data_IF_867440425307
#
_entry.id   IF_867440425307
#
_cell.length_a   1.000
_cell.length_b   1.000
_cell.length_c   1.000
_cell.angle_alpha   90.00
_cell.angle_beta   90.00
_cell.angle_gamma   90.00
#
_symmetry.space_group_name_H-M   'P 1'
#
loop_
_entity.id
_entity.type
_entity.pdbx_description
1 polymer ?
#
# COMPACT_ATOMS: atom_id res chain seq x y z
N UNK A 1 -4.83 9.62 19.81
CA UNK A 1 -5.46 9.22 20.98
C UNK A 1 -5.31 7.28 21.15
N UNK A 2 -5.27 7.15 21.85
CA UNK A 2 -5.02 5.58 21.18
C UNK A 2 -6.10 4.73 22.42
N UNK A 3 -6.87 3.78 21.77
CA UNK A 3 -7.63 2.51 22.69
C UNK A 3 -6.53 1.61 22.45
N UNK A 4 -7.05 0.61 23.79
CA UNK A 4 -6.75 -0.69 24.28
C UNK A 4 -7.66 -1.61 24.04
N UNK A 5 -7.41 -2.90 23.67
CA UNK A 5 -8.64 -3.92 23.52
C UNK A 5 -7.74 -5.27 24.17
N UNK A 6 -8.01 -5.75 25.27
CA UNK A 6 -7.62 -6.38 26.75
C UNK A 6 -6.48 -6.97 26.32
N UNK A 7 -5.48 -5.25 26.76
CA UNK A 7 -4.70 -4.98 27.17
C UNK A 7 -3.30 -4.78 26.22
N UNK A 8 -3.79 -4.79 24.71
CA UNK A 8 -3.15 -4.50 23.70
C UNK A 8 -3.60 -3.22 22.99
N UNK A 9 -2.35 -2.48 22.80
CA UNK A 9 -3.14 -1.16 21.54
C UNK A 9 -3.34 -1.65 20.22
N UNK A 10 -4.58 -0.81 20.28
CA UNK A 10 -5.24 -0.79 18.86
C UNK A 10 -4.08 -0.03 17.90
N UNK A 11 -4.29 -0.56 16.90
CA UNK A 11 -2.96 -0.11 16.26
C UNK A 11 -3.07 1.20 15.24
N UNK A 12 -4.64 1.98 15.10
CA UNK A 12 -4.84 3.15 14.99
C UNK A 12 -5.56 3.80 15.57
N UNK A 13 -4.53 5.22 15.77
CA UNK A 13 -5.10 6.08 16.93
C UNK A 13 -6.50 6.63 16.29
N UNK A 14 -7.18 7.63 17.23
CA UNK A 14 -8.27 8.10 16.92
C UNK A 14 -7.54 9.74 16.51
N UNK A 15 -8.00 9.94 15.29
CA UNK A 15 -7.38 11.41 14.55
C UNK A 15 -8.67 11.91 13.90
N UNK A 16 -9.98 11.41 14.30
CA UNK A 16 -11.16 12.30 14.05
C UNK A 16 -11.04 13.32 15.26
N UNK A 17 -12.00 14.70 14.99
CA UNK A 17 -12.94 16.13 15.67
C UNK A 17 -13.12 15.97 17.22
N UNK A 18 -11.69 17.03 17.71
CA UNK A 18 -11.94 16.64 19.33
C UNK A 18 -13.34 17.31 19.56
N UNK A 19 -14.09 17.03 19.60
CA UNK A 19 -15.24 16.93 20.37
C UNK A 19 -16.33 15.84 21.04
N UNK A 20 -16.96 15.91 21.59
CA UNK A 20 -17.55 15.62 22.91
C UNK A 20 -18.79 14.31 21.86
N UNK A 21 -19.44 14.85 20.31
CA UNK A 21 -20.28 13.94 20.11
C UNK A 21 -19.24 13.49 19.12
N UNK A 22 -18.21 13.54 18.50
CA UNK A 22 -16.95 12.81 17.95
C UNK A 22 -16.48 11.52 18.96
N UNK A 23 -16.28 11.88 20.11
CA UNK A 23 -15.92 10.90 20.85
C UNK A 23 -17.14 9.53 21.04
N UNK A 24 -18.32 10.44 21.40
CA UNK A 24 -18.92 9.41 21.46
C UNK A 24 -19.40 8.53 20.45
N UNK A 25 -19.56 8.77 19.45
CA UNK A 25 -19.85 8.39 18.18
C UNK A 25 -18.44 7.02 17.75
N UNK A 26 -17.48 7.92 18.01
CA UNK A 26 -16.29 6.75 17.61
C UNK A 26 -16.16 5.78 18.62
N UNK A 27 -16.40 6.04 20.10
CA UNK A 27 -16.84 4.89 21.11
C UNK A 27 -18.03 3.80 21.10
N UNK A 28 -18.84 4.31 20.54
CA UNK A 28 -19.91 3.50 20.28
C UNK A 28 -20.03 2.38 18.93
N UNK A 29 -18.73 3.13 17.88
CA UNK A 29 -18.60 2.92 16.94
C UNK A 29 -17.49 1.49 17.01
N UNK A 30 -16.57 1.59 17.91
CA UNK A 30 -15.80 1.13 18.51
C UNK A 30 -16.23 -0.48 19.36
N UNK A 31 -17.51 -0.32 20.02
CA UNK A 31 -18.44 -1.12 20.88
C UNK A 31 -18.79 -1.85 20.22
N UNK A 32 -19.20 -1.67 18.61
CA UNK A 32 -20.00 -2.92 17.69
C UNK A 32 -19.96 -3.66 17.83
N UNK A 33 -20.74 -4.33 17.31
CA UNK A 33 -20.72 -6.23 16.62
C UNK A 33 -19.96 -6.47 15.37
N UNK A 34 -18.24 -6.78 15.74
CA UNK A 34 -17.40 -6.71 14.59
C UNK A 34 -17.37 -7.55 13.66
N UNK A 35 -18.35 -8.91 14.13
CA UNK A 35 -18.44 -10.16 12.73
C UNK A 35 -20.40 -10.46 12.45
N UNK A 36 -20.53 -10.42 11.66
CA UNK A 36 -21.68 -10.02 11.33
C UNK A 36 -22.34 -11.67 11.20
N UNK A 37 -23.34 -11.88 11.90
CA UNK A 37 -23.74 -13.79 11.58
C UNK A 37 -24.98 -13.64 10.62
N UNK A 38 -24.18 -14.58 9.95
CA UNK A 38 -25.36 -15.00 8.36
C UNK A 38 -25.98 -16.41 8.61
N UNK A 39 -26.97 -16.28 7.77
CA UNK A 39 -27.95 -17.71 7.60
C UNK A 39 -27.53 -18.78 6.93
N UNK A 40 -27.01 -18.47 6.11
CA UNK A 40 -26.27 -19.03 4.44
C UNK A 40 -24.88 -18.44 3.86
N UNK A 41 -24.36 -19.54 3.38
CA UNK A 41 -23.23 -18.78 2.80
C UNK A 41 -23.71 -17.76 1.44
N UNK A 42 -24.06 -18.14 0.93
CA UNK A 42 -25.49 -17.56 -0.44
C UNK A 42 -25.13 -15.82 0.20
N UNK A 43 -25.94 -15.82 1.24
CA UNK A 43 -26.06 -14.67 1.63
C UNK A 43 -24.74 -13.43 2.12
N UNK A 44 -23.65 -14.08 2.09
CA UNK A 44 -22.70 -13.72 2.38
C UNK A 44 -21.93 -12.84 0.70
N UNK A 45 -22.48 -13.05 -0.35
CA UNK A 45 -21.88 -12.24 -1.35
C UNK A 45 -22.61 -11.25 -1.47
N UNK A 46 -23.97 -11.09 -0.97
CA UNK A 46 -24.32 -9.80 -0.86
C UNK A 46 -24.46 -8.83 -0.22
N UNK A 47 -23.44 -9.62 0.72
CA UNK A 47 -23.32 -8.38 2.06
C UNK A 47 -21.78 -7.94 2.32
N UNK A 48 -20.85 -8.50 1.03
CA UNK A 48 -19.72 -8.35 1.02
C UNK A 48 -19.52 -6.85 0.76
N UNK A 49 -18.69 -6.39 1.72
CA UNK A 49 -18.56 -4.90 1.65
C UNK A 49 -17.28 -4.32 0.27
N UNK A 50 -17.58 -3.74 -0.59
CA UNK A 50 -17.00 -3.33 -1.55
C UNK A 50 -15.80 -2.67 -0.98
N UNK A 51 -14.72 -2.67 -1.85
CA UNK A 51 -13.44 -1.97 -1.29
C UNK A 51 -12.66 -2.08 -0.08
N UNK A 52 -12.95 -3.13 0.60
CA UNK A 52 -12.71 -4.59 2.14
C UNK A 52 -12.41 -5.28 2.01
N UNK A 53 -11.34 -5.98 2.41
CA UNK A 53 -11.04 -7.41 2.65
C UNK A 53 -12.13 -7.79 3.41
N UNK A 54 -12.84 -9.06 2.89
CA UNK A 54 -13.71 -9.71 3.92
C UNK A 54 -13.37 -11.16 4.27
N UNK A 55 -13.23 -11.30 5.60
CA UNK A 55 -13.42 -12.65 6.21
C UNK A 55 -14.75 -13.30 6.26
N UNK A 56 -14.80 -14.84 6.13
CA UNK A 56 -15.95 -15.12 6.26
C UNK A 56 -16.00 -16.79 7.14
N UNK A 57 -15.98 -16.93 8.23
CA UNK A 57 -15.73 -18.07 8.91
C UNK A 57 -16.67 -19.28 9.46
N UNK A 58 -16.91 -20.09 9.09
CA UNK A 58 -18.13 -21.07 9.32
C UNK A 58 -17.39 -22.39 10.09
N UNK A 59 -17.98 -22.30 11.54
CA UNK A 59 -17.87 -23.17 12.67
C UNK A 59 -18.51 -23.96 13.37
N UNK A 60 -18.04 -24.69 13.51
CA UNK A 60 -18.99 -25.85 14.34
C UNK A 60 -19.82 -25.32 15.45
N UNK A 61 -18.53 -25.02 16.50
CA UNK A 61 -19.01 -24.40 18.00
C UNK A 61 -19.04 -23.01 17.88
N UNK A 62 -19.37 -22.27 18.95
CA UNK A 62 -19.26 -20.98 19.21
C UNK A 62 -18.03 -20.93 20.64
N UNK A 63 -17.70 -22.60 21.27
CA UNK A 63 -17.20 -22.58 22.24
C UNK A 63 -15.69 -23.18 21.93
N UNK A 64 -15.41 -22.93 20.48
CA UNK A 64 -14.16 -23.71 20.20
C UNK A 64 -12.94 -22.81 20.21
N UNK A 65 -11.52 -23.10 20.18
CA UNK A 65 -10.34 -22.11 20.11
C UNK A 65 -10.99 -21.69 18.68
N UNK A 66 -10.99 -21.93 17.98
CA UNK A 66 -11.10 -21.60 16.34
C UNK A 66 -12.02 -19.68 16.91
N UNK A 67 -13.48 -20.10 17.17
CA UNK A 67 -14.19 -18.79 17.23
C UNK A 67 -13.44 -17.69 18.14
N UNK A 68 -13.30 -18.46 19.14
CA UNK A 68 -12.34 -17.46 19.87
C UNK A 68 -11.44 -16.70 19.07
N UNK A 69 -9.94 -17.65 18.80
CA UNK A 69 -9.27 -17.06 17.83
C UNK A 69 -9.82 -15.60 16.76
N UNK A 70 -10.84 -16.24 16.01
CA UNK A 70 -11.52 -15.06 15.21
C UNK A 70 -11.76 -14.16 15.68
N UNK A 71 -12.60 -14.30 17.36
CA UNK A 71 -12.94 -12.88 17.54
C UNK A 71 -11.90 -11.76 17.90
N UNK A 72 -11.18 -12.85 18.20
CA UNK A 72 -9.70 -11.62 18.54
C UNK A 72 -9.02 -11.43 17.35
N UNK A 73 -8.95 -11.91 16.06
CA UNK A 73 -8.65 -11.00 14.85
C UNK A 73 -9.84 -10.09 14.39
N UNK A 74 -10.92 -10.23 14.25
CA UNK A 74 -12.03 -10.14 14.05
C UNK A 74 -12.16 -8.61 14.44
N UNK A 75 -11.78 -8.22 16.32
CA UNK A 75 -11.80 -7.12 16.87
C UNK A 75 -9.78 -6.10 16.63
N UNK A 76 -9.38 -7.10 16.38
CA UNK A 76 -7.83 -6.11 16.27
C UNK A 76 -8.29 -5.64 14.58
N UNK A 77 -8.55 -6.12 13.79
CA UNK A 77 -8.63 -6.10 11.85
C UNK A 77 -9.96 -5.11 11.90
N UNK A 78 -11.21 -4.93 12.68
CA UNK A 78 -11.79 -4.12 12.37
C UNK A 78 -12.12 -3.05 11.38
N UNK A 79 -11.29 -2.39 11.37
CA UNK A 79 -10.96 -0.81 10.23
C UNK A 79 -10.43 -1.34 9.46
N UNK A 80 -9.68 -2.86 9.10
CA UNK A 80 -9.10 -2.94 7.47
C UNK A 80 -10.26 -4.17 7.12
N UNK A 81 -10.42 -5.17 7.89
CA UNK A 81 -11.32 -5.92 7.41
C UNK A 81 -13.15 -6.64 7.69
N UNK A 82 -13.96 -6.81 7.13
CA UNK A 82 -15.31 -7.13 7.35
C UNK A 82 -15.29 -8.47 7.79
N UNK A 83 -16.04 -8.96 9.06
CA UNK A 83 -15.75 -10.82 9.00
C UNK A 83 -17.40 -10.95 9.11
N UNK A 84 -17.63 -12.09 8.31
CA UNK A 84 -18.89 -12.90 8.56
C UNK A 84 -18.65 -14.02 9.08
N UNK A 85 -19.69 -14.66 10.04
CA UNK A 85 -20.03 -16.10 10.42
C UNK A 85 -20.50 -16.65 10.14
N UNK A 86 -21.26 -18.09 9.57
CA UNK A 86 -22.13 -18.94 10.14
C UNK A 86 -21.62 -19.98 10.41
N UNK A 87 -22.88 -19.91 11.87
CA UNK A 87 -22.31 -20.73 13.30
C UNK A 87 -23.08 -22.17 12.69
N UNK A 88 -22.52 -23.22 13.85
CA UNK A 88 -23.24 -24.10 14.15
C UNK A 88 -23.50 -25.10 12.67
N UNK A 89 -22.26 -25.16 11.84
CA UNK A 89 -22.24 -26.04 10.77
C UNK A 89 -21.75 -27.25 11.16
N UNK A 90 -21.82 -28.52 10.48
CA UNK A 90 -20.74 -29.82 10.77
C UNK A 90 -19.39 -29.71 10.45
N UNK A 91 -18.90 -30.06 11.80
CA UNK A 91 -17.55 -29.99 11.91
C UNK A 91 -16.76 -30.25 10.44
N UNK A 92 -16.91 -31.25 9.87
CA UNK A 92 -16.41 -31.39 8.08
C UNK A 92 -16.57 -30.21 7.27
N UNK A 93 -17.72 -29.44 7.39
CA UNK A 93 -18.56 -28.39 7.07
C UNK A 93 -17.76 -26.71 7.11
N UNK A 94 -16.30 -27.69 8.53
CA UNK A 94 -15.37 -25.55 9.08
C UNK A 94 -14.66 -25.22 7.60
N UNK A 95 -15.01 -23.97 7.72
CA UNK A 95 -14.32 -23.68 6.51
C UNK A 95 -13.66 -21.97 6.88
N UNK A 96 -12.26 -21.04 6.10
CA UNK A 96 -12.13 -20.12 6.65
C UNK A 96 -12.13 -19.76 5.18
N UNK A 97 -12.93 -18.75 4.54
CA UNK A 97 -12.89 -18.22 3.27
C UNK A 97 -11.96 -16.28 3.61
N UNK A 98 -11.84 -15.96 2.12
CA UNK A 98 -11.08 -14.36 1.87
C UNK A 98 -12.20 -14.23 0.64
N UNK A 99 -12.89 -13.11 0.30
CA UNK A 99 -13.39 -12.43 -0.79
C UNK A 99 -12.44 -11.00 -0.82
N UNK A 100 -11.95 -11.33 -1.98
CA UNK A 100 -10.82 -9.96 -2.03
C UNK A 100 -12.23 -8.83 -2.69
N UNK A 101 -11.38 -7.67 -2.63
CA UNK A 101 -12.09 -6.41 -3.39
C UNK A 101 -12.97 -6.45 -4.69
N UNK A 102 -12.41 -7.17 -5.36
CA UNK A 102 -13.12 -7.95 -6.59
C UNK A 102 -13.71 -9.05 -6.69
N UNK A 103 -14.52 -9.54 -5.28
CA UNK A 103 -15.35 -10.71 -5.14
C UNK A 103 -14.68 -12.20 -5.63
N UNK A 104 -13.17 -12.15 -5.75
CA UNK A 104 -12.51 -13.60 -5.88
C UNK A 104 -12.59 -13.93 -4.44
N UNK A 105 -12.78 -15.37 -4.40
CA UNK A 105 -12.87 -16.38 -3.16
C UNK A 105 -11.32 -17.45 -3.70
N UNK A 106 -10.86 -16.98 -1.98
CA UNK A 106 -10.25 -18.06 -1.61
C UNK A 106 -10.10 -18.60 -0.37
N UNK A 107 -9.51 -19.78 -0.36
CA UNK A 107 -10.27 -20.99 0.76
C UNK A 107 -8.96 -20.98 1.82
N UNK A 108 -8.98 -21.10 2.87
CA UNK A 108 -7.77 -21.04 3.57
C UNK A 108 -7.27 -23.20 3.59
N UNK A 109 -6.34 -23.23 3.06
CA UNK A 109 -6.22 -24.67 2.62
C UNK A 109 -5.85 -25.49 3.80
N UNK A 110 -5.32 -24.97 4.69
CA UNK A 110 -4.42 -25.72 5.86
C UNK A 110 -5.18 -26.24 7.11
N UNK A 111 -4.87 -26.93 7.95
CA UNK A 111 -5.74 -26.87 9.28
C UNK A 111 -6.24 -26.02 10.00
N UNK A 112 -6.72 -25.80 10.51
CA UNK A 112 -7.65 -24.82 11.29
C UNK A 112 -8.07 -25.02 12.56
N UNK A 113 -7.15 -25.95 13.08
CA UNK A 113 -6.56 -26.40 14.82
C UNK A 113 -5.39 -25.67 14.94
N UNK A 114 -4.69 -25.20 13.90
CA UNK A 114 -3.32 -24.32 13.64
C UNK A 114 -3.61 -22.91 13.90
N UNK A 115 -3.68 -22.53 14.82
CA UNK A 115 -4.39 -21.14 15.41
C UNK A 115 -3.34 -20.10 14.64
N UNK A 116 -2.12 -20.10 14.79
CA UNK A 116 -1.02 -19.52 14.22
C UNK A 116 -0.95 -19.26 13.30
N UNK A 117 -0.88 -20.26 12.28
CA UNK A 117 -1.22 -20.11 10.85
C UNK A 117 -2.42 -19.60 10.69
N UNK A 118 -3.85 -19.71 11.03
CA UNK A 118 -4.76 -19.11 10.86
C UNK A 118 -4.71 -17.61 10.71
N UNK A 119 -4.14 -17.18 12.32
CA UNK A 119 -3.47 -15.72 12.56
C UNK A 119 -2.72 -15.17 11.35
N UNK A 120 -1.95 -15.78 10.84
CA UNK A 120 -1.12 -15.11 9.94
C UNK A 120 -1.68 -14.67 8.50
N UNK A 121 -2.43 -16.24 8.12
CA UNK A 121 -3.24 -15.86 7.08
C UNK A 121 -4.41 -14.72 6.91
N UNK A 122 -5.16 -14.99 8.23
CA UNK A 122 -6.12 -13.77 8.14
C UNK A 122 -5.42 -12.37 8.29
N UNK A 123 -4.52 -12.07 8.92
CA UNK A 123 -3.73 -11.01 8.94
C UNK A 123 -3.17 -10.39 7.52
N UNK A 124 -3.24 -11.56 6.87
CA UNK A 124 -1.77 -10.77 5.55
C UNK A 124 -3.00 -10.31 4.62
N UNK A 125 -4.56 -11.35 4.92
CA UNK A 125 -5.50 -10.64 3.88
C UNK A 125 -5.91 -9.93 4.44
N UNK A 126 -6.12 -9.25 5.29
CA UNK A 126 -6.91 -7.99 6.02
C UNK A 126 -5.72 -6.70 5.94
N UNK A 127 -4.26 -7.08 5.96
CA UNK A 127 -3.14 -6.17 5.49
C UNK A 127 -2.50 -6.32 4.48
N UNK A 128 -3.34 -5.63 3.33
CA UNK A 128 -2.53 -6.11 1.84
C UNK A 128 -1.06 -5.07 1.55
N UNK A 129 0.36 -5.83 1.19
CA UNK A 129 1.04 -5.55 0.86
C UNK A 129 1.20 -4.29 0.32
N UNK A 130 0.40 -4.08 -0.23
CA UNK A 130 -0.08 -2.54 -1.03
C UNK A 130 -1.37 -2.04 -0.80
N UNK A 131 -1.40 -1.02 -0.37
CA UNK A 131 -2.43 -0.12 0.28
C UNK A 131 -3.03 0.77 -0.59
N UNK A 132 -4.65 0.87 -0.96
CA UNK A 132 -4.89 2.20 -0.86
C UNK A 132 -4.67 3.38 0.01
N UNK A 133 -4.42 4.83 -0.50
CA UNK A 133 -3.85 6.31 0.07
C UNK A 133 -5.49 6.64 0.24
N UNK A 134 -5.72 7.15 0.93
CA UNK A 134 -7.00 7.73 0.97
C UNK A 134 -6.92 9.32 2.02
N UNK A 135 -7.37 9.83 2.35
CA UNK A 135 -7.40 11.62 3.43
C UNK A 135 -7.39 10.90 4.56
N UNK A 136 -8.67 9.98 4.86
CA UNK A 136 -8.32 9.11 6.26
C UNK A 136 -7.50 8.93 6.88
N UNK A 137 -6.92 7.96 6.06
CA UNK A 137 -5.24 7.21 6.52
C UNK A 137 -4.19 7.80 6.37
N UNK A 138 -3.66 8.98 5.11
CA UNK A 138 -2.99 9.53 4.75
C UNK A 138 -1.72 9.69 6.01
N UNK A 139 -2.78 10.65 7.03
CA UNK A 139 -1.97 11.05 8.18
C UNK A 139 -1.18 9.98 9.21
N UNK A 140 -2.02 8.81 8.90
CA UNK A 140 -1.47 7.57 9.44
C UNK A 140 0.34 7.13 8.81
N UNK A 141 -0.33 6.94 7.35
CA UNK A 141 0.58 6.64 6.68
C UNK A 141 1.93 7.15 6.47
N UNK A 142 2.09 8.55 6.75
CA UNK A 142 3.01 9.06 6.63
C UNK A 142 4.17 9.14 8.05
N UNK A 143 2.82 8.78 9.08
CA UNK A 143 3.81 9.15 10.43
C UNK A 143 4.77 7.71 10.42
N UNK A 144 4.28 6.80 9.85
CA UNK A 144 4.99 5.54 9.43
C UNK A 144 6.51 6.09 9.04
N UNK A 145 6.68 6.79 8.62
CA UNK A 145 8.61 7.73 8.52
C UNK A 145 8.89 7.36 7.13
N UNK A 146 8.05 6.54 6.11
CA UNK A 146 8.55 5.32 5.08
C UNK A 146 8.65 6.59 3.75
N UNK A 147 9.09 6.69 2.82
CA UNK A 147 8.79 6.98 1.56
C UNK A 147 7.50 6.23 0.70
N UNK A 148 6.64 7.11 -0.04
CA UNK A 148 6.22 6.05 -0.64
C UNK A 148 5.85 5.83 -2.52
N UNK A 149 5.81 4.84 -2.37
CA UNK A 149 5.82 4.27 -3.89
C UNK A 149 4.26 4.10 -4.54
N UNK A 150 3.99 5.45 -5.24
CA UNK A 150 1.84 5.53 -5.62
C UNK A 150 2.41 5.02 -6.71
N UNK A 151 1.06 4.44 -7.00
CA UNK A 151 0.69 4.24 -8.30
C UNK A 151 -0.87 5.10 -8.35
N UNK A 152 -0.77 6.37 -9.37
CA UNK A 152 -2.33 6.96 -9.51
C UNK A 152 -2.57 5.94 -10.54
N UNK A 153 -4.05 5.78 -10.24
CA UNK A 153 -4.83 4.83 -11.32
C UNK A 153 -6.14 5.75 -11.36
N UNK A 154 -6.80 5.49 -13.12
CA UNK A 154 -7.93 6.16 -13.21
C UNK A 154 -9.11 5.02 -12.60
N UNK A 155 -10.11 5.60 -11.72
CA UNK A 155 -11.20 4.95 -11.18
C UNK A 155 -11.47 3.53 -11.70
N UNK A 156 -12.34 3.62 -13.42
CA UNK A 156 -12.06 3.22 -14.17
C UNK A 156 -11.22 1.52 -14.85
N UNK A 157 -10.21 1.48 -14.33
CA UNK A 157 -8.90 0.80 -14.85
C UNK A 157 -8.52 0.35 -13.58
N UNK A 158 -9.04 -0.81 -12.64
CA UNK A 158 -8.58 -1.17 -11.75
C UNK A 158 -7.56 -2.45 -11.96
N UNK A 159 -7.48 -2.82 -13.34
CA UNK A 159 -6.72 -3.83 -13.29
C UNK A 159 -5.02 -3.72 -13.40
N UNK A 160 -4.54 -2.66 -13.61
CA UNK A 160 -3.31 -1.52 -13.25
C UNK A 160 -2.93 -2.00 -12.05
N UNK A 161 -3.90 -1.82 -11.25
CA UNK A 161 -3.49 -2.18 -9.34
C UNK A 161 -3.36 -3.51 -9.04
N UNK A 162 -3.88 -4.52 -10.09
CA UNK A 162 -3.35 -6.16 -10.40
C UNK A 162 -2.46 -6.55 -10.34
N UNK A 163 -1.83 -5.49 -11.96
CA UNK A 163 -0.83 -5.71 -12.07
C UNK A 163 0.82 -4.89 -11.29
N UNK A 164 0.37 -3.55 -11.35
CA UNK A 164 1.43 -3.34 -9.89
C UNK A 164 1.41 -3.48 -8.58
N UNK A 165 0.16 -4.32 -7.86
CA UNK A 165 0.47 -5.54 -6.91
C UNK A 165 1.28 -6.80 -6.96
N UNK A 166 1.11 -7.10 -8.48
CA UNK A 166 1.90 -8.57 -8.91
C UNK A 166 3.17 -8.33 -9.22
N UNK A 167 3.74 -7.25 -9.28
CA UNK A 167 5.39 -6.60 -9.88
C UNK A 167 5.33 -6.38 -8.40
N UNK A 168 5.15 -5.69 -7.66
CA UNK A 168 5.71 -5.07 -5.85
C UNK A 168 5.67 -6.75 -5.40
N UNK A 169 5.07 -7.65 -5.20
CA UNK A 169 5.29 -8.79 -4.97
C UNK A 169 6.58 -8.96 -5.40
N UNK A 170 6.76 -9.73 -6.31
CA UNK A 170 8.02 -10.43 -7.45
C UNK A 170 9.04 -9.35 -7.27
N UNK A 171 9.11 -7.92 -7.36
CA UNK A 171 10.81 -7.35 -7.23
C UNK A 171 10.82 -6.57 -6.10
N UNK A 172 9.62 -6.44 -5.44
CA UNK A 172 10.16 -5.39 -3.98
C UNK A 172 10.11 -6.22 -2.80
N UNK A 173 9.80 -7.51 -2.66
CA UNK A 173 9.55 -7.88 -1.51
C UNK A 173 10.31 -7.99 -0.40
N UNK A 174 11.96 -7.30 -0.85
CA UNK A 174 13.20 -7.26 -0.22
C UNK A 174 13.00 -5.82 0.58
N UNK A 175 12.26 -5.48 -0.13
CA UNK A 175 12.46 -3.34 0.19
C UNK A 175 11.15 -3.02 0.93
N UNK A 176 9.95 -4.04 1.62
CA UNK A 176 9.10 -4.02 2.50
C UNK A 176 9.23 -2.70 3.83
N UNK A 177 10.15 -3.04 4.26
CA UNK A 177 10.88 -2.20 5.30
C UNK A 177 11.13 -0.51 4.77
N UNK A 178 11.35 -0.48 3.77
CA UNK A 178 12.33 0.93 3.28
C UNK A 178 11.18 2.04 2.81
N UNK A 179 10.04 0.93 2.25
CA UNK A 179 9.22 2.09 1.39
C UNK A 179 7.54 2.08 1.87
N UNK A 180 6.95 2.23 1.69
CA UNK A 180 5.08 1.96 1.34
C UNK A 180 5.07 2.01 0.39
N UNK A 181 4.32 1.41 0.12
CA UNK A 181 3.74 0.20 -0.96
C UNK A 181 2.20 1.21 -1.53
N UNK A 182 1.81 1.94 -2.21
CA UNK A 182 0.40 2.38 -2.36
C UNK A 182 0.05 2.74 -3.64
N UNK A 183 -1.64 2.66 -3.73
CA UNK A 183 -1.76 3.13 -5.03
C UNK A 183 -3.10 4.28 -4.65
N UNK A 184 -3.82 5.52 -5.18
CA UNK A 184 -4.42 6.51 -5.22
C UNK A 184 -5.47 6.59 -6.57
N UNK A 185 -6.70 6.90 -5.95
CA UNK A 185 -7.66 7.36 -6.84
C UNK A 185 -7.37 8.61 -7.82
N UNK A 186 -6.73 8.37 -9.10
CA UNK A 186 -6.31 9.68 -9.54
C UNK A 186 -7.23 11.29 -9.51
N UNK A 187 -8.50 10.98 -9.31
CA UNK A 187 -9.69 11.94 -9.21
C UNK A 187 -9.58 12.43 -7.97
N UNK A 188 -9.30 11.93 -6.44
CA UNK A 188 -9.46 12.16 -5.55
C UNK A 188 -8.09 12.73 -5.36
N UNK A 189 -6.94 12.26 -5.78
CA UNK A 189 -5.63 12.83 -5.65
C UNK A 189 -5.54 13.73 -6.70
N UNK A 190 -6.07 14.27 -7.64
CA UNK A 190 -5.57 15.42 -9.06
C UNK A 190 -4.79 16.26 -8.44
N UNK A 191 -4.74 16.97 -7.23
CA UNK A 191 -3.55 17.83 -6.78
C UNK A 191 -2.78 17.34 -6.93
N UNK A 192 -1.88 16.50 -6.18
CA UNK A 192 -1.06 15.38 -6.14
C UNK A 192 -0.38 15.56 -7.27
N UNK A 193 -1.20 14.92 -8.26
CA UNK A 193 -0.76 14.53 -10.01
C UNK A 193 -0.23 15.56 -10.41
N UNK A 194 -1.16 17.16 -10.27
CA UNK A 194 -0.66 18.30 -11.31
C UNK A 194 0.62 18.92 -10.50
N UNK A 195 1.14 18.92 -9.15
CA UNK A 195 2.47 19.03 -8.88
C UNK A 195 3.28 18.01 -9.79
N UNK A 196 3.12 17.06 -9.95
CA UNK A 196 3.98 16.08 -10.85
C UNK A 196 3.47 16.48 -12.52
N UNK A 197 3.19 17.64 -12.80
CA UNK A 197 2.98 18.14 -14.00
C UNK A 197 1.72 16.86 -14.94
N UNK A 198 1.34 16.20 -14.23
CA UNK A 198 0.60 15.40 -14.95
C UNK A 198 -0.73 15.53 -14.44
N UNK A 199 -2.10 15.47 -15.31
CA UNK A 199 -3.45 15.10 -15.38
C UNK A 199 -3.80 13.77 -15.40
N UNK A 200 -4.95 13.88 -15.12
CA UNK A 200 -6.11 12.61 -14.95
C UNK A 200 -6.06 11.66 -16.27
N UNK A 201 -5.74 12.47 -17.57
CA UNK A 201 -5.44 12.29 -19.02
C UNK A 201 -3.91 11.63 -19.12
N UNK A 202 -3.12 11.53 -17.94
CA UNK A 202 -2.28 10.94 -17.96
C UNK A 202 -1.83 9.55 -17.65
N UNK A 203 -3.00 9.16 -16.52
CA UNK A 203 -2.65 7.96 -15.86
C UNK A 203 -3.19 6.88 -16.63
N UNK A 204 -2.23 5.76 -16.35
CA UNK A 204 -1.82 5.38 -14.96
C UNK A 204 -0.63 6.31 -14.94
N UNK A 205 -0.41 6.75 -13.49
CA UNK A 205 1.31 7.44 -13.38
C UNK A 205 1.66 6.35 -11.86
N UNK A 206 3.15 6.55 -12.09
CA UNK A 206 3.87 5.81 -10.93
C UNK A 206 4.64 6.92 -10.20
N UNK A 207 4.59 7.29 -9.10
CA UNK A 207 6.09 7.59 -8.73
C UNK A 207 6.40 7.77 -7.06
N UNK A 208 7.42 8.07 -7.08
CA UNK A 208 7.85 7.97 -5.44
C UNK A 208 7.78 9.55 -5.15
N UNK A 209 6.94 9.47 -3.29
CA UNK A 209 7.30 10.57 -2.93
C UNK A 209 8.11 10.16 -1.86
N UNK A 210 9.21 10.88 -1.10
CA UNK A 210 10.22 11.02 -0.53
C UNK A 210 9.90 11.80 0.59
N UNK A 211 8.92 12.57 0.84
CA UNK A 211 8.54 13.49 1.61
C UNK A 211 9.56 14.88 1.61
N UNK A 212 10.50 14.84 0.45
CA UNK A 212 11.47 16.11 0.29
C UNK A 212 10.62 16.16 -1.27
N UNK A 213 11.01 15.34 -2.21
CA UNK A 213 10.52 15.52 -3.67
C UNK A 213 9.85 14.43 -3.99
N UNK A 214 8.98 14.94 -5.02
CA UNK A 214 8.35 13.26 -5.56
C UNK A 214 9.30 12.86 -7.08
N UNK A 215 9.35 11.91 -7.60
CA UNK A 215 10.04 11.70 -8.40
C UNK A 215 8.96 10.67 -9.85
N UNK A 216 9.01 11.10 -10.63
CA UNK A 216 8.18 10.03 -11.87
C UNK A 216 8.83 8.71 -12.43
N UNK A 217 7.83 7.55 -12.47
CA UNK A 217 8.65 6.30 -13.07
C UNK A 217 8.97 6.70 -14.06
N UNK A 218 9.74 6.73 -14.98
CA UNK A 218 10.25 7.01 -16.58
C UNK A 218 8.56 6.90 -17.54
N UNK A 219 8.37 5.73 -17.38
CA UNK A 219 7.52 5.04 -18.77
C UNK A 219 6.73 4.25 -17.22
N UNK A 220 5.31 3.98 -17.96
CA UNK A 220 4.84 3.19 -16.92
C UNK A 220 4.55 1.92 -17.55
N UNK A 221 4.96 1.89 -18.56
CA UNK A 221 4.84 0.26 -19.49
C UNK A 221 6.43 -0.46 -19.39
N UNK A 222 6.93 0.11 -18.66
CA UNK A 222 8.47 -0.59 -17.96
C UNK A 222 8.10 -1.24 -16.42
N UNK A 223 6.90 -1.16 -16.13
CA UNK A 223 6.24 -1.61 -14.68
C UNK A 223 6.77 -2.95 -14.88
N UNK A 224 6.53 -4.13 -16.16
CA UNK A 224 6.46 -5.26 -15.28
C UNK A 224 7.85 -5.49 -16.69
N UNK A 225 9.20 -4.33 -16.59
CA UNK A 225 9.98 -5.25 -17.20
C UNK A 225 10.82 -5.40 -16.04
N UNK A 226 11.60 -6.97 -15.72
CA UNK A 226 11.99 -6.90 -14.61
C UNK A 226 13.05 -6.25 -14.19
N UNK A 227 13.18 -5.66 -13.02
CA UNK A 227 14.83 -5.11 -12.72
C UNK A 227 14.24 -3.48 -12.16
N UNK A 228 13.28 -3.03 -13.45
CA UNK A 228 13.36 -1.47 -13.68
C UNK A 228 12.52 -1.44 -12.28
N UNK A 229 11.30 -1.71 -11.90
CA UNK A 229 10.58 -1.15 -10.66
C UNK A 229 11.76 -1.31 -9.36
N UNK A 230 12.65 -2.25 -9.40
CA UNK A 230 13.44 -2.13 -8.05
C UNK A 230 14.79 -1.22 -8.66
N UNK A 231 14.94 -1.40 -9.46
CA UNK A 231 16.00 0.08 -9.77
C UNK A 231 15.57 1.11 -9.39
N UNK A 232 14.52 1.69 -9.56
CA UNK A 232 13.56 2.87 -9.48
C UNK A 232 13.36 3.11 -7.90
N UNK A 233 13.13 2.24 -6.93
CA UNK A 233 13.20 2.20 -5.48
C UNK A 233 14.90 2.23 -4.82
N UNK A 234 15.82 1.73 -5.61
CA UNK A 234 17.74 1.52 -5.36
C UNK A 234 18.34 3.27 -5.97
N UNK A 235 17.08 3.44 -6.47
CA UNK A 235 17.92 4.88 -7.13
C UNK A 235 17.37 5.73 -6.07
N UNK A 236 16.26 5.97 -5.59
CA UNK A 236 15.97 6.78 -4.42
C UNK A 236 17.03 6.47 -3.37
N UNK A 237 17.28 5.31 -2.64
CA UNK A 237 17.75 5.00 -1.57
C UNK A 237 19.09 5.62 -1.58
N UNK A 238 20.02 5.27 -2.81
CA UNK A 238 21.21 5.78 -3.33
C UNK A 238 21.48 7.47 -3.36
N UNK A 239 20.55 8.16 -3.73
CA UNK A 239 19.84 9.28 -3.67
C UNK A 239 20.42 9.77 -4.63
N UNK A 240 20.24 8.49 -5.86
CA UNK A 240 20.75 9.18 -7.51
C UNK A 240 19.59 9.86 -7.48
N UNK A 241 18.02 9.54 -7.62
CA UNK A 241 16.84 10.34 -7.69
C UNK A 241 17.33 11.98 -7.51
N UNK A 242 17.58 12.32 -6.50
CA UNK A 242 18.16 13.71 -6.04
C UNK A 242 19.02 14.15 -6.73
N UNK A 243 20.08 13.46 -7.07
CA UNK A 243 21.71 13.94 -7.33
C UNK A 243 21.12 14.17 -9.09
N UNK A 244 20.40 13.86 -9.66
CA UNK A 244 19.56 13.69 -11.19
C UNK A 244 18.89 15.05 -11.48
N UNK A 245 17.67 15.34 -9.85
CA UNK A 245 17.02 16.35 -10.08
C UNK A 245 17.87 17.48 -9.51
N UNK A 246 18.76 17.65 -9.70
CA UNK A 246 19.80 18.76 -9.35
C UNK A 246 20.70 18.97 -10.13
N UNK A 247 21.19 18.40 -10.56
CA UNK A 247 22.82 18.42 -11.65
C UNK A 247 22.14 17.50 -13.17
N UNK A 248 20.69 16.96 -13.36
CA UNK A 248 20.59 15.90 -14.63
C UNK A 248 20.83 14.68 -14.81
N UNK A 249 20.57 14.05 -15.82
CA UNK A 249 21.06 12.40 -15.83
C UNK A 249 22.51 11.99 -15.31
N UNK A 250 22.96 11.10 -14.64
CA UNK A 250 24.64 11.54 -14.65
C UNK A 250 25.02 10.71 -15.51
N UNK A 251 25.97 10.95 -16.04
CA UNK A 251 27.20 10.91 -17.20
C UNK A 251 27.45 9.57 -17.31
N UNK A 252 26.80 8.99 -18.71
CA UNK A 252 26.80 7.02 -18.92
C UNK A 252 28.48 7.29 -18.75
N UNK A 253 28.85 6.40 -18.00
CA UNK A 253 30.43 6.14 -17.47
C UNK A 253 30.22 4.82 -19.23
N UNK A 254 30.48 5.07 -20.29
CA UNK A 254 30.81 4.73 -21.51
C UNK A 254 31.94 3.57 -20.71
N UNK A 255 31.71 2.36 -20.46
CA UNK A 255 32.88 1.42 -19.70
C UNK A 255 34.22 1.59 -21.05
N UNK A 256 35.12 2.29 -20.70
CA UNK A 256 36.05 2.88 -21.79
C UNK A 256 36.57 1.34 -22.35
N UNK A 257 36.13 1.25 -23.78
CA UNK A 257 36.68 -0.25 -24.22
C UNK A 257 38.17 -0.21 -24.04
N UNK A 258 38.81 -0.70 -22.95
CA UNK A 258 40.03 -1.01 -22.89
C UNK A 258 40.27 -2.10 -24.09
N UNK A 259 41.20 -0.73 -25.29
CA UNK A 259 41.46 -1.13 -26.48
C UNK A 259 43.32 -0.52 -26.07
N UNK A 260 43.67 -2.26 -25.52
CA UNK A 260 45.75 -1.55 -25.38
C UNK A 260 45.67 -1.87 -27.45
N UNK A 261 46.25 -0.65 -27.52
CA UNK A 261 46.98 -0.91 -29.02
C UNK A 261 47.59 0.29 -29.11
N UNK A 262 49.31 0.55 -29.32
CA UNK A 262 49.94 1.42 -29.35
C UNK A 262 49.68 2.80 -29.32
N UNK A 263 50.32 3.84 -28.80
CA UNK A 263 50.72 5.20 -29.60
C UNK A 263 50.27 5.55 -30.41
N UNK A 264 49.06 5.74 -30.48
CA UNK A 264 48.77 7.50 -30.96
C UNK A 264 47.40 7.86 -31.22
N UNK A 265 47.29 9.32 -30.63
CA UNK A 265 45.98 10.07 -30.15
C UNK A 265 45.55 10.69 -31.24
N UNK A 266 44.00 10.39 -31.71
CA UNK A 266 43.59 10.55 -32.74
C UNK A 266 41.87 11.29 -32.54
N UNK A 267 42.09 12.59 -31.97
CA UNK A 267 40.41 13.05 -31.71
C UNK A 267 39.57 12.71 -32.87
N UNK A 268 38.71 11.85 -32.72
CA UNK A 268 37.29 12.11 -33.77
C UNK A 268 36.22 12.55 -33.22
N UNK A 269 36.06 14.06 -33.60
CA UNK A 269 34.67 14.88 -33.44
C UNK A 269 33.40 14.80 -34.05
N UNK A 270 32.94 13.54 -34.02
CA UNK A 270 31.73 13.02 -35.22
C UNK A 270 31.06 12.43 -34.01
N UNK A 271 30.54 12.53 -33.54
CA UNK A 271 29.55 11.82 -32.25
C UNK A 271 28.01 12.78 -32.29
N UNK A 272 27.33 12.55 -33.51
CA UNK A 272 26.13 13.36 -33.29
C UNK A 272 25.22 12.96 -31.68
N UNK A 273 24.65 14.16 -31.49
CA UNK A 273 23.71 13.97 -30.32
C UNK A 273 22.99 12.72 -30.64
N UNK A 274 22.86 11.98 -29.48
CA UNK A 274 22.22 10.99 -29.17
C UNK A 274 20.91 11.79 -28.55
N UNK A 275 19.37 11.46 -29.13
CA UNK A 275 18.56 12.04 -28.62
C UNK A 275 18.36 11.91 -26.89
N UNK A 276 18.47 12.66 -25.91
CA UNK A 276 18.42 12.80 -24.21
C UNK A 276 16.70 11.83 -24.12
N UNK A 277 16.91 11.10 -23.35
CA UNK A 277 16.18 10.25 -22.63
C UNK A 277 14.82 11.53 -21.75
N UNK A 278 13.65 11.32 -21.94
CA UNK A 278 13.13 12.72 -21.69
C UNK A 278 13.25 12.80 -19.65
N UNK A 279 13.37 14.13 -19.60
CA UNK A 279 13.45 14.98 -18.87
C UNK A 279 12.40 13.90 -17.67
N UNK A 280 12.07 13.79 -17.22
CA UNK A 280 10.77 13.26 -16.24
C UNK A 280 10.40 14.40 -15.31
N UNK A 281 9.46 15.12 -15.26
CA UNK A 281 9.21 16.93 -14.69
C UNK A 281 8.75 15.97 -13.23
N UNK A 282 9.85 16.65 -12.49
CA UNK A 282 9.75 16.32 -11.08
C UNK A 282 9.44 18.01 -9.61
N UNK A 283 9.15 16.98 -8.65
CA UNK A 283 7.82 18.10 -7.86
C UNK A 283 8.66 17.90 -6.42
N UNK A 284 7.88 19.31 -5.91
CA UNK A 284 7.98 18.97 -4.06
C UNK A 284 7.35 18.22 -3.61
N UNK A 285 7.38 17.54 -2.67
CA UNK A 285 7.06 15.92 -1.55
C UNK A 285 5.31 17.22 -1.51
N UNK A 286 4.17 16.56 -2.04
CA UNK A 286 2.55 17.09 -1.36
C UNK A 286 2.06 16.00 -0.21
N UNK A 287 2.73 14.77 -0.29
CA UNK A 287 2.21 14.22 0.65
C UNK A 287 3.30 14.62 2.34
N UNK A 288 3.76 14.95 2.66
CA UNK A 288 3.94 15.66 3.29
C UNK A 288 3.48 16.55 4.11
N UNK A 289 2.59 17.69 3.56
CA UNK A 289 1.43 18.24 4.24
C UNK A 289 0.17 17.20 4.84
N UNK A 290 0.32 16.31 4.39
CA UNK A 290 -0.54 15.31 5.20
C UNK A 290 -0.06 14.78 6.62
N UNK A 291 1.28 14.84 6.85
CA UNK A 291 1.94 14.59 8.13
C UNK A 291 0.81 15.06 9.45
N UNK A 292 1.26 14.67 10.53
CA UNK A 292 0.45 15.05 11.55
C UNK A 292 0.64 16.62 11.92
N UNK A 293 0.12 17.71 11.54
CA UNK A 293 0.30 18.97 11.73
C UNK A 293 0.51 19.53 13.31
N UNK A 294 1.44 20.34 13.24
CA UNK A 294 1.73 21.43 13.93
C UNK A 294 0.63 22.03 14.56
N UNK A 295 -0.50 22.65 13.98
CA UNK A 295 -1.76 23.28 14.09
C UNK A 295 -2.27 22.86 15.11
N UNK A 296 -2.04 20.89 14.96
CA UNK A 296 -3.21 20.33 16.12
C UNK A 296 -2.53 19.50 16.98
N UNK A 297 -1.08 19.23 16.88
CA UNK A 297 -0.58 18.66 17.62
C UNK A 297 0.77 19.23 17.79
N UNK A 298 1.05 19.15 19.19
CA UNK A 298 2.84 19.25 19.77
C UNK A 298 3.61 18.05 18.89
N UNK A 299 4.25 18.55 18.38
CA UNK A 299 4.84 17.13 17.78
C UNK A 299 6.34 17.35 18.48
N UNK A 300 6.96 15.95 18.51
CA UNK A 300 8.33 15.37 19.86
C UNK A 300 9.33 15.27 18.69
N UNK A 301 8.61 14.84 17.74
CA UNK A 301 10.03 14.41 16.51
C UNK A 301 10.18 15.00 15.73
N UNK A 302 10.58 15.79 14.34
CA UNK A 302 10.09 16.11 13.12
C UNK A 302 11.47 15.33 12.26
N UNK A 303 10.76 13.59 12.15
CA UNK A 303 11.93 13.11 11.71
C UNK A 303 11.56 12.69 10.73
N UNK A 304 11.93 13.07 9.29
CA UNK A 304 11.85 12.66 8.33
C UNK A 304 12.91 13.30 7.12
#
# INVERSE_FOLDING_TARGET
LKIFRNGEVARREYRGARSVSAFVQYITDQLADVIQIVTNEESVRELLVAKKANIFVQVHDTASPLWHSIKKLASSFREDCVFFALLHVPIEKQKLLYYSMTANTEEYSDSLDNLDAVHSWVSNKCLPLVREITFENAEELTEEGLPFLILFYKPNDKDIIKVYTDQVMQQLLDQKSSINFLYADGNTFAHPLQHLGKSIKDLPVLAIDSFRHMYLFPDIKDLTVPGKLKQFVLDLHSGKLHREFHDGPDPVTAASPVVVQDNNVVFDTSSKPVENPTVTPVAESVFIKLKPSQSRYTVLRDEL
#
